data_IF_022793642722
#
_entry.id   IF_022793642722
#
_cell.length_a   1.000
_cell.length_b   1.000
_cell.length_c   1.000
_cell.angle_alpha   90.00
_cell.angle_beta   90.00
_cell.angle_gamma   90.00
#
_symmetry.space_group_name_H-M   'P 1'
#
loop_
_entity.id
_entity.type
_entity.pdbx_description
1 polymer ?
#
# COMPACT_ATOMS: atom_id res chain seq x y z
N UNK A 1 -20.05 4.47 -3.27
CA UNK A 1 -18.87 4.05 -2.43
C UNK A 1 -18.21 2.94 -2.71
N UNK A 2 -16.74 2.89 -2.93
CA UNK A 2 -16.50 1.93 -3.61
C UNK A 2 -15.11 1.32 -2.09
N UNK A 3 -14.97 0.45 -1.78
CA UNK A 3 -13.63 -0.14 -0.88
C UNK A 3 -12.92 -0.73 -1.01
N UNK A 4 -11.77 -0.86 -1.11
CA UNK A 4 -10.65 -1.96 -1.44
C UNK A 4 -9.35 -2.14 0.02
N UNK A 5 -9.38 -3.55 0.28
CA UNK A 5 -8.43 -3.15 1.05
C UNK A 5 -7.38 -4.15 0.61
N UNK A 6 -6.18 -3.71 0.05
CA UNK A 6 -4.97 -4.38 -0.01
C UNK A 6 -3.89 -5.21 1.22
N UNK A 7 -3.95 -6.19 1.09
CA UNK A 7 -2.95 -6.83 2.20
C UNK A 7 -1.68 -7.29 1.51
N UNK A 8 -0.47 -6.51 2.19
CA UNK A 8 0.41 -7.13 2.32
C UNK A 8 1.15 -7.49 2.83
N UNK A 9 1.43 -8.65 3.37
CA UNK A 9 1.60 -9.99 4.12
C UNK A 9 3.25 -9.36 5.01
N UNK A 10 4.02 -9.55 3.33
CA UNK A 10 5.40 -8.70 4.03
C UNK A 10 5.70 -7.24 4.05
N UNK A 11 4.82 -6.60 3.23
CA UNK A 11 4.88 -4.95 3.48
C UNK A 11 5.20 -4.60 4.42
N UNK A 12 6.53 -3.57 4.51
CA UNK A 12 6.59 -3.39 6.38
C UNK A 12 6.08 -2.06 7.02
N UNK A 13 5.70 -2.57 8.01
CA UNK A 13 4.67 -1.68 9.06
C UNK A 13 5.36 -0.51 10.05
N UNK A 14 6.48 -0.97 9.52
CA UNK A 14 7.39 -0.02 10.16
C UNK A 14 8.92 -0.06 10.18
N UNK A 15 10.00 1.01 10.39
CA UNK A 15 11.39 0.77 9.86
C UNK A 15 11.63 2.07 8.40
N UNK A 16 12.71 2.16 8.22
CA UNK A 16 12.97 2.71 7.10
C UNK A 16 13.02 2.13 5.67
N UNK A 17 11.59 2.54 5.11
CA UNK A 17 11.40 2.16 3.52
C UNK A 17 12.59 2.25 2.80
N UNK A 18 13.47 1.02 2.15
CA UNK A 18 14.28 1.25 1.05
C UNK A 18 13.43 1.25 -0.39
N UNK A 19 13.79 3.03 -0.47
CA UNK A 19 13.10 3.09 -1.58
C UNK A 19 13.76 2.76 -2.89
N UNK A 20 14.70 2.21 -3.28
CA UNK A 20 15.68 1.55 -4.17
C UNK A 20 15.45 -0.07 -4.17
N UNK A 21 14.94 -0.54 -3.20
CA UNK A 21 13.91 -2.06 -3.23
C UNK A 21 13.23 -2.49 -2.49
N UNK A 22 12.07 -1.50 -3.40
CA UNK A 22 10.52 -1.73 -3.27
C UNK A 22 10.00 -3.18 -3.46
N UNK A 23 10.35 -4.35 -4.14
CA UNK A 23 9.94 -5.48 -4.69
C UNK A 23 10.32 -6.50 -3.78
N UNK A 24 11.47 -6.16 -3.29
CA UNK A 24 11.97 -7.14 -1.86
C UNK A 24 12.52 -6.64 -0.39
N UNK A 25 13.20 -5.50 -0.22
CA UNK A 25 13.39 -5.50 1.26
C UNK A 25 11.95 -4.74 1.62
N UNK A 26 11.20 -3.91 0.91
CA UNK A 26 10.07 -3.10 0.98
C UNK A 26 8.95 -4.16 1.22
N UNK A 27 9.07 -5.78 1.41
CA UNK A 27 8.28 -6.40 1.33
C UNK A 27 6.91 -6.22 0.38
N UNK A 28 7.40 -6.42 -1.12
CA UNK A 28 6.21 -5.92 -2.45
C UNK A 28 5.27 -4.80 -1.54
N UNK A 29 6.15 -3.64 -1.34
CA UNK A 29 5.16 -2.45 -1.41
C UNK A 29 5.13 -2.06 -2.86
N UNK A 30 6.05 -2.33 -3.71
CA UNK A 30 5.47 -2.04 -5.63
C UNK A 30 4.24 -2.32 -5.40
N UNK A 31 3.95 -3.17 -4.90
CA UNK A 31 2.66 -4.19 -5.24
C UNK A 31 1.21 -2.75 -4.99
N UNK A 32 1.65 -2.82 -3.33
CA UNK A 32 0.69 -2.35 -3.06
C UNK A 32 0.64 -0.63 -3.61
N UNK A 33 1.59 0.03 -3.89
CA UNK A 33 1.67 0.97 -4.39
C UNK A 33 1.11 1.01 -6.03
N UNK A 34 1.02 -0.26 -6.54
CA UNK A 34 0.72 -0.33 -7.86
C UNK A 34 -1.29 -0.22 -7.66
N UNK A 35 -1.37 -0.84 -6.49
CA UNK A 35 -3.06 -0.89 -6.47
C UNK A 35 -3.54 0.16 -5.72
N UNK A 36 -3.07 1.08 -5.10
CA UNK A 36 -3.53 2.72 -4.68
C UNK A 36 -3.71 3.18 -5.86
N UNK A 37 -2.69 3.12 -6.72
CA UNK A 37 -2.64 4.09 -7.99
C UNK A 37 -3.75 3.14 -9.15
N UNK A 38 -3.84 2.27 -9.19
CA UNK A 38 -5.03 1.80 -9.71
C UNK A 38 -6.20 2.34 -9.18
N UNK A 39 -6.42 2.01 -7.98
CA UNK A 39 -7.99 2.14 -7.06
C UNK A 39 -8.19 3.67 -7.17
N UNK A 40 -6.94 4.83 -7.15
CA UNK A 40 -7.48 6.23 -6.95
C UNK A 40 -7.40 7.04 -8.09
N UNK A 41 -6.25 6.82 -8.85
CA UNK A 41 -5.69 7.37 -10.32
C UNK A 41 -6.56 7.48 -11.67
N UNK A 42 -7.32 8.64 -11.77
CA UNK A 42 -7.52 8.31 -13.33
C UNK A 42 -6.75 9.40 -14.23
N UNK A 43 -6.67 9.45 -15.47
CA UNK A 43 -5.85 10.35 -16.56
C UNK A 43 -5.95 11.48 -16.12
N UNK A 44 -7.12 12.50 -15.52
CA UNK A 44 -6.87 13.99 -15.26
C UNK A 44 -7.49 14.04 -13.98
N UNK A 45 -7.47 13.01 -12.55
CA UNK A 45 -7.37 13.57 -11.03
C UNK A 45 -7.51 12.33 -9.96
N UNK A 46 -8.70 11.81 -9.24
CA UNK A 46 -8.76 10.77 -8.64
C UNK A 46 -10.14 10.54 -8.45
N UNK A 47 -10.15 9.35 -8.26
CA UNK A 47 -11.96 8.90 -7.32
C UNK A 47 -12.26 9.41 -6.48
N UNK A 48 -13.42 10.37 -6.36
CA UNK A 48 -13.60 11.03 -5.01
C UNK A 48 -14.31 9.90 -4.36
N UNK A 49 -15.29 9.00 -4.76
CA UNK A 49 -15.69 7.86 -4.02
C UNK A 49 -14.88 6.30 -3.96
N UNK A 50 -14.49 6.66 -3.61
CA UNK A 50 -13.00 5.28 -3.48
C UNK A 50 -12.18 5.47 -2.04
N UNK A 51 -12.10 4.74 -1.37
CA UNK A 51 -11.46 4.01 -0.49
C UNK A 51 -9.87 3.00 -0.87
N UNK A 52 -9.03 3.28 -0.82
CA UNK A 52 -8.08 2.30 -0.39
C UNK A 52 -7.57 1.98 0.89
N UNK A 53 -7.38 1.01 1.14
CA UNK A 53 -6.92 0.64 2.85
C UNK A 53 -5.61 -0.29 2.52
N UNK A 54 -4.58 -0.11 2.76
CA UNK A 54 -3.27 -0.67 3.03
C UNK A 54 -3.22 -0.92 4.05
N UNK A 55 -3.10 -2.49 4.10
CA UNK A 55 -2.73 -3.22 5.56
C UNK A 55 -1.56 -4.14 5.46
N UNK A 56 -0.64 -3.38 6.31
CA UNK A 56 1.18 -3.35 6.58
C UNK A 56 1.29 -4.32 7.67
N UNK A 57 1.23 -5.79 7.22
CA UNK A 57 1.67 -7.14 8.25
C UNK A 57 2.93 -7.33 8.48
N UNK A 58 4.13 -7.08 7.67
CA UNK A 58 5.01 -7.55 7.70
C UNK A 58 6.23 -6.18 8.34
N UNK A 59 7.47 -6.62 8.32
CA UNK A 59 8.75 -5.69 9.14
C UNK A 59 8.95 -6.10 10.22
N UNK A 60 9.44 -4.93 11.01
CA UNK A 60 9.19 -4.83 12.34
C UNK A 60 8.94 -4.13 12.89
N UNK A 61 7.36 -4.71 13.85
CA UNK A 61 6.97 -4.46 15.09
C UNK A 61 5.52 -4.44 14.67
N UNK A 62 3.99 -4.18 15.32
CA UNK A 62 3.20 -4.43 14.68
C UNK A 62 2.41 -4.29 13.84
N UNK A 63 1.45 -4.76 13.20
CA UNK A 63 0.53 -4.87 12.15
C UNK A 63 0.29 -3.16 12.00
N UNK A 64 0.42 -2.61 11.09
CA UNK A 64 -0.66 -1.10 10.53
C UNK A 64 -1.30 -1.17 9.51
N UNK A 65 -2.31 -0.23 9.64
CA UNK A 65 -2.92 0.12 8.64
C UNK A 65 -3.19 1.78 8.05
N UNK A 66 -2.91 2.21 6.86
CA UNK A 66 -3.18 3.28 6.28
C UNK A 66 -4.57 3.45 5.30
N UNK A 67 -5.14 4.23 5.75
CA UNK A 67 -6.50 4.87 4.86
C UNK A 67 -6.21 5.90 4.51
#
# INVERSE_FOLDING_TARGET
MRRFAVVGHRAMSKGKLPLNDLASGAGRMDVLIRALMAGLMTSHGLRRDTVVVLHLMGGPGPPRRIK
#
